data_IF_833380235788
#
_entry.id   IF_833380235788
#
_cell.length_a   1.000
_cell.length_b   1.000
_cell.length_c   1.000
_cell.angle_alpha   90.00
_cell.angle_beta   90.00
_cell.angle_gamma   90.00
#
_symmetry.space_group_name_H-M   'P 1'
#
loop_
_entity.id
_entity.type
_entity.pdbx_description
1 polymer ?
#
# COMPACT_ATOMS: atom_id res chain seq x y z
N UNK A 1 4.64 14.90 22.96
CA UNK A 1 4.66 16.02 21.46
C UNK A 1 4.13 14.95 20.12
N UNK A 2 3.92 13.88 20.77
CA UNK A 2 3.73 12.98 19.73
C UNK A 2 4.57 12.92 18.32
N UNK A 3 5.60 13.47 18.06
CA UNK A 3 6.82 13.68 17.22
C UNK A 3 7.73 12.41 17.51
N UNK A 4 8.28 12.09 16.21
CA UNK A 4 9.78 11.43 16.26
C UNK A 4 10.38 11.91 15.14
N UNK A 5 11.72 12.32 15.23
CA UNK A 5 12.66 12.86 14.69
C UNK A 5 13.93 12.43 14.40
N UNK A 6 14.17 11.76 13.29
CA UNK A 6 15.89 11.58 12.92
C UNK A 6 16.51 12.90 13.02
N UNK A 7 17.57 12.74 13.73
CA UNK A 7 18.18 13.69 14.35
C UNK A 7 19.36 13.89 13.23
N UNK A 8 19.18 14.48 11.70
CA UNK A 8 20.33 14.60 10.95
C UNK A 8 19.96 15.76 10.09
N UNK A 9 20.77 16.01 9.24
CA UNK A 9 21.42 17.24 8.48
C UNK A 9 20.29 17.44 7.19
N UNK A 10 19.40 18.21 6.88
CA UNK A 10 18.57 17.82 5.48
C UNK A 10 19.08 17.73 4.70
N UNK A 11 20.47 17.72 4.33
CA UNK A 11 21.20 17.75 3.03
C UNK A 11 21.84 16.38 3.12
N UNK A 12 21.92 15.74 4.50
CA UNK A 12 22.17 14.28 4.21
C UNK A 12 21.28 13.30 3.53
N UNK A 13 19.77 13.84 4.46
CA UNK A 13 18.79 13.13 3.73
C UNK A 13 18.65 13.09 2.24
N UNK A 14 18.56 14.56 2.05
CA UNK A 14 18.72 14.52 0.11
C UNK A 14 20.09 13.91 -0.51
N UNK A 15 20.96 13.85 0.11
CA UNK A 15 22.47 12.82 -0.56
C UNK A 15 21.85 11.75 -0.37
N UNK A 16 21.22 11.17 0.55
CA UNK A 16 21.17 9.26 0.33
C UNK A 16 19.57 8.93 0.01
N UNK A 17 18.53 9.88 -0.16
CA UNK A 17 17.86 9.60 -1.34
C UNK A 17 18.41 9.97 -3.22
N UNK A 18 19.36 10.64 -3.08
CA UNK A 18 19.91 10.60 -4.66
C UNK A 18 20.87 9.27 -4.64
N UNK A 19 21.69 8.97 -3.53
CA UNK A 19 22.94 8.23 -3.60
C UNK A 19 22.81 6.93 -3.66
N UNK A 20 22.20 6.56 -2.23
CA UNK A 20 21.40 5.21 -2.29
C UNK A 20 19.93 4.68 -2.46
N UNK A 21 20.63 3.49 -3.03
CA UNK A 21 19.05 2.97 -3.89
C UNK A 21 17.76 2.51 -2.88
N UNK A 22 16.90 2.44 -3.33
CA UNK A 22 15.30 2.29 -2.52
C UNK A 22 16.20 0.38 -2.07
N UNK A 23 15.50 0.37 -0.78
CA UNK A 23 15.94 -1.45 -0.34
C UNK A 23 15.19 -2.13 -1.81
N UNK A 24 15.78 -3.06 -2.02
CA UNK A 24 15.30 -4.07 -3.02
C UNK A 24 13.71 -4.47 -2.29
N UNK A 25 13.05 -4.83 -3.63
CA UNK A 25 11.77 -5.74 -3.27
C UNK A 25 11.46 -7.05 -4.02
N UNK A 26 11.33 -7.75 -2.80
CA UNK A 26 11.04 -9.03 -3.33
C UNK A 26 10.25 -9.37 -4.36
N UNK A 27 10.32 -10.26 -5.61
CA UNK A 27 9.46 -10.16 -6.57
C UNK A 27 8.42 -10.88 -5.96
N UNK A 28 7.28 -11.20 -6.56
CA UNK A 28 5.96 -11.42 -6.14
C UNK A 28 6.09 -13.14 -6.47
N UNK A 29 5.82 -14.03 -5.57
CA UNK A 29 6.22 -15.38 -5.83
C UNK A 29 4.73 -15.92 -5.84
N UNK A 30 3.72 -15.75 -6.25
CA UNK A 30 2.39 -15.90 -6.55
C UNK A 30 1.28 -14.84 -6.60
N UNK A 31 0.42 -15.39 -7.39
CA UNK A 31 -0.61 -14.53 -8.08
C UNK A 31 -1.33 -13.47 -7.13
N UNK A 32 -1.62 -14.11 -5.88
CA UNK A 32 -1.98 -13.48 -4.64
C UNK A 32 -0.75 -12.39 -4.32
N UNK A 33 0.69 -12.61 -3.79
CA UNK A 33 0.96 -11.22 -3.72
C UNK A 33 1.11 -10.67 -4.60
N UNK A 34 1.38 -10.48 -6.28
CA UNK A 34 0.89 -9.69 -6.49
C UNK A 34 -0.21 -8.90 -7.02
N UNK A 35 -1.28 -9.39 -6.45
CA UNK A 35 -2.56 -8.22 -6.43
C UNK A 35 -2.41 -7.88 -5.01
N UNK A 36 -1.95 -8.51 -3.95
CA UNK A 36 -1.82 -7.44 -2.67
C UNK A 36 -0.89 -6.33 -2.97
N UNK A 37 0.32 -6.55 -3.40
CA UNK A 37 1.23 -5.18 -3.51
C UNK A 37 0.59 -4.30 -4.24
N UNK A 38 0.13 -4.60 -5.51
CA UNK A 38 -0.71 -3.77 -5.96
C UNK A 38 -1.45 -3.03 -5.55
N UNK A 39 -2.74 -3.62 -4.93
CA UNK A 39 -3.67 -3.01 -4.22
C UNK A 39 -4.46 -2.53 -2.96
N UNK A 40 -3.31 -2.94 -2.08
CA UNK A 40 -3.32 -2.95 -0.76
C UNK A 40 -2.27 -1.48 0.17
N UNK A 41 -3.17 -0.35 0.43
CA UNK A 41 -2.59 0.84 1.06
C UNK A 41 -1.72 0.62 2.36
N UNK A 42 -1.52 1.70 2.85
CA UNK A 42 -0.53 2.11 4.21
C UNK A 42 -1.42 1.54 5.45
N UNK A 43 -0.54 1.15 6.47
CA UNK A 43 -1.34 0.81 7.29
C UNK A 43 -1.75 1.84 8.18
N UNK A 44 -1.45 3.17 8.31
CA UNK A 44 -2.02 4.32 8.30
C UNK A 44 -3.30 5.03 7.84
N UNK A 45 -3.79 3.59 6.95
CA UNK A 45 -5.16 4.05 6.63
C UNK A 45 -5.72 2.81 6.67
N UNK A 46 -5.29 1.50 7.27
CA UNK A 46 -5.51 0.42 7.73
C UNK A 46 -5.32 -0.36 6.52
N UNK A 47 -4.54 -0.10 5.63
CA UNK A 47 -3.80 -1.40 5.38
C UNK A 47 -4.94 -2.53 4.06
N UNK A 48 -6.14 -1.67 3.61
CA UNK A 48 -7.20 -2.37 3.13
C UNK A 48 -6.50 -2.53 1.39
N UNK A 49 -7.38 -3.75 1.02
CA UNK A 49 -7.56 -3.31 -0.82
C UNK A 49 -8.50 -1.73 -0.78
N UNK A 50 -7.35 -1.05 -1.66
CA UNK A 50 -7.73 0.54 -1.49
C UNK A 50 -9.43 0.16 -2.35
N UNK A 51 -9.41 0.07 -3.35
CA UNK A 51 -10.59 -0.04 -4.48
C UNK A 51 -11.84 -0.47 -3.64
N UNK A 52 -11.59 -2.39 -2.68
CA UNK A 52 -12.62 -2.80 -1.87
C UNK A 52 -13.63 -2.01 -0.79
N UNK A 53 -12.74 -0.31 -0.60
CA UNK A 53 -13.55 0.68 0.12
C UNK A 53 -15.25 1.17 -0.58
N UNK A 54 -14.81 1.23 -2.17
CA UNK A 54 -15.75 1.66 -3.19
C UNK A 54 -17.38 0.46 -2.91
N UNK A 55 -17.05 -0.89 -2.36
CA UNK A 55 -18.17 -1.82 -2.87
C UNK A 55 -19.23 -1.96 -1.62
N UNK A 56 -19.89 -1.23 -1.05
CA UNK A 56 -20.49 -1.27 0.09
C UNK A 56 -22.44 -1.68 -0.47
N UNK A 57 -23.07 -2.58 0.08
CA UNK A 57 -24.38 -3.07 0.64
C UNK A 57 -24.84 -3.81 -1.10
N UNK A 58 -23.43 -4.53 -1.15
CA UNK A 58 -23.88 -5.34 -2.49
C UNK A 58 -24.68 -5.88 -2.70
N UNK A 59 -25.56 -6.47 -1.68
CA UNK A 59 -26.97 -7.45 -1.25
C UNK A 59 -28.25 -6.64 -2.33
N UNK A 60 -27.88 -5.20 -1.97
CA UNK A 60 -29.33 -4.45 -2.73
C UNK A 60 -29.29 -4.70 -4.68
N UNK A 61 -27.81 -5.06 -5.00
CA UNK A 61 -28.71 -5.14 -6.73
C UNK A 61 -28.17 -6.87 -6.43
N UNK A 62 -29.68 -7.51 -6.93
CA UNK A 62 -29.64 -9.28 -7.19
C UNK A 62 -28.56 -9.27 -8.30
N UNK A 63 -28.00 -10.01 -7.94
CA UNK A 63 -26.70 -10.77 -9.61
C UNK A 63 -27.53 -11.22 -10.59
N UNK A 64 -27.23 -11.36 -11.79
CA UNK A 64 -28.00 -11.77 -12.42
C UNK A 64 -27.90 -13.21 -12.54
N UNK A 65 -29.41 -13.86 -12.97
CA UNK A 65 -29.87 -15.17 -12.88
C UNK A 65 -28.10 -16.06 -13.53
N UNK A 66 -28.00 -16.80 -12.82
CA UNK A 66 -26.99 -17.96 -13.25
C UNK A 66 -27.56 -19.12 -14.18
N UNK A 67 -28.57 -19.09 -14.15
CA UNK A 67 -29.33 -20.21 -15.48
C UNK A 67 -30.48 -19.54 -16.01
#
# INVERSE_FOLDING_TARGET
TGRCDALVAPEEIERRRRELPAPPVPKSQSPWEALYREKTGQLVDGATLDFALDYRRISEHTPRHNH
#
